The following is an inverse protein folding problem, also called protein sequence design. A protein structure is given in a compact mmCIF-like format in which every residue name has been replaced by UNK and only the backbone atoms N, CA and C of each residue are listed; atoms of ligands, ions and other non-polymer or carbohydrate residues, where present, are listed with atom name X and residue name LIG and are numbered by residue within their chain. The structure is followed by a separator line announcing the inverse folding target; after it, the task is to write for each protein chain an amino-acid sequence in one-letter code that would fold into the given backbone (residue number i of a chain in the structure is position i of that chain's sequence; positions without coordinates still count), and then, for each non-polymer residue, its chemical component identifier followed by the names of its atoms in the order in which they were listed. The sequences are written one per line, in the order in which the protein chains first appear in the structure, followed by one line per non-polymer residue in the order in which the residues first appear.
data_IF_085195309641
#
_entry.id   IF_085195309641
#
_cell.length_a   1.000
_cell.length_b   1.000
_cell.length_c   1.000
_cell.angle_alpha   90.00
_cell.angle_beta   90.00
_cell.angle_gamma   90.00
#
_symmetry.space_group_name_H-M   'P 1'
#
loop_
_entity.id
_entity.type
_entity.pdbx_description
1 polymer ?
#
# COMPACT_ATOMS: atom_id res chain seq x y z
N UNK A 1 -2.44 25.25 15.04
CA UNK A 1 -2.99 25.12 13.90
C UNK A 1 -4.75 26.22 13.52
N UNK A 2 -4.86 27.48 14.59
CA UNK A 2 -6.16 28.13 13.94
C UNK A 2 -5.52 29.16 12.94
N UNK A 3 -4.52 29.84 12.92
CA UNK A 3 -4.32 30.50 12.09
C UNK A 3 -3.98 30.55 10.24
N UNK A 4 -4.89 28.99 9.97
CA UNK A 4 -5.47 29.06 8.42
C UNK A 4 -6.93 29.04 8.48
N UNK A 5 -7.71 29.13 9.32
CA UNK A 5 -8.77 28.99 9.28
C UNK A 5 -9.79 30.10 8.75
N UNK A 6 -9.29 31.51 8.34
CA UNK A 6 -9.23 32.42 8.07
C UNK A 6 -9.19 32.35 6.65
N UNK A 7 -8.08 31.83 6.14
CA UNK A 7 -7.59 31.30 4.80
C UNK A 7 -8.66 30.56 4.30
N UNK A 8 -9.05 29.50 4.76
CA UNK A 8 -9.67 28.27 4.28
C UNK A 8 -11.30 28.84 3.78
N UNK A 9 -11.64 29.83 4.76
CA UNK A 9 -12.45 30.80 4.86
C UNK A 9 -12.75 31.01 3.53
N UNK A 10 -11.69 32.16 3.35
CA UNK A 10 -11.88 32.88 2.16
C UNK A 10 -12.04 31.84 1.07
N UNK A 11 -11.03 31.61 0.71
CA UNK A 11 -10.98 30.18 -0.32
C UNK A 11 -12.67 29.88 -0.80
N UNK A 12 -13.20 29.26 0.74
CA UNK A 12 -14.33 28.44 0.52
C UNK A 12 -15.53 29.19 -0.58
N UNK A 13 -15.51 30.83 0.36
CA UNK A 13 -16.03 31.77 -0.03
C UNK A 13 -16.14 31.94 -1.42
N UNK A 14 -14.54 32.17 -1.70
CA UNK A 14 -14.48 32.37 -3.04
C UNK A 14 -14.77 31.87 -4.32
N UNK A 15 -14.69 30.05 -3.88
CA UNK A 15 -15.27 29.61 -4.46
C UNK A 15 -16.43 29.16 -4.81
N UNK A 16 -17.14 29.54 -4.26
CA UNK A 16 -19.16 29.56 -3.83
C UNK A 16 -19.76 30.68 -4.22
N UNK A 17 -19.17 31.86 -4.32
CA UNK A 17 -19.93 33.20 -4.26
C UNK A 17 -19.92 33.30 -5.79
N UNK A 18 -19.26 32.72 -7.27
CA UNK A 18 -19.77 32.28 -8.55
C UNK A 18 -20.37 31.55 -9.08
N UNK A 19 -20.83 30.34 -7.94
CA UNK A 19 -21.76 29.20 -8.75
C UNK A 19 -23.49 30.08 -9.03
N UNK A 20 -23.70 29.69 -10.05
CA UNK A 20 -25.14 29.21 -10.55
C UNK A 20 -25.78 28.60 -9.78
N UNK A 21 -27.55 28.79 -9.37
CA UNK A 21 -28.08 28.08 -8.51
C UNK A 21 -28.42 26.27 -8.62
N UNK A 22 -28.22 25.85 -9.83
CA UNK A 22 -27.92 24.51 -10.15
C UNK A 22 -26.66 24.32 -9.27
N UNK A 23 -25.89 24.97 -9.93
CA UNK A 23 -24.31 24.43 -9.14
C UNK A 23 -24.50 24.80 -7.72
N UNK A 24 -24.42 25.86 -6.97
CA UNK A 24 -24.93 25.93 -5.99
C UNK A 24 -25.34 24.82 -4.78
N UNK A 25 -26.53 24.42 -5.28
CA UNK A 25 -27.55 23.25 -4.70
C UNK A 25 -26.63 21.65 -5.22
N UNK A 26 -25.93 21.73 -6.22
CA UNK A 26 -24.71 20.27 -5.98
C UNK A 26 -24.06 20.56 -5.05
N UNK A 27 -23.27 21.88 -4.90
CA UNK A 27 -22.35 22.35 -3.48
C UNK A 27 -22.69 21.80 -2.14
N UNK A 28 -24.16 22.52 -2.01
CA UNK A 28 -24.65 22.27 -0.86
C UNK A 28 -24.98 20.78 -0.33
N UNK A 29 -25.48 19.83 -1.23
CA UNK A 29 -25.61 18.61 -1.12
C UNK A 29 -24.15 17.92 -1.24
N UNK A 30 -23.24 18.24 -1.56
CA UNK A 30 -21.92 17.52 -1.40
C UNK A 30 -21.67 17.86 0.06
N UNK A 31 -21.39 19.25 0.69
CA UNK A 31 -20.98 19.79 1.91
C UNK A 31 -21.77 18.92 3.40
N UNK A 32 -23.36 18.90 2.39
CA UNK A 32 -24.31 18.01 3.43
C UNK A 32 -23.50 16.60 3.52
N UNK A 33 -23.10 16.00 2.60
CA UNK A 33 -23.29 14.61 2.16
C UNK A 33 -21.53 14.30 3.08
N UNK A 34 -20.57 14.94 3.34
CA UNK A 34 -19.72 15.20 4.34
C UNK A 34 -19.82 15.08 5.37
N UNK A 35 -20.81 16.07 6.03
CA UNK A 35 -21.34 16.13 7.46
C UNK A 35 -22.21 15.08 7.92
N UNK A 36 -22.96 14.36 7.02
CA UNK A 36 -24.02 13.03 7.25
C UNK A 36 -22.93 11.76 7.48
N UNK A 37 -21.68 11.80 6.49
CA UNK A 37 -20.78 10.94 6.28
C UNK A 37 -19.92 10.82 7.79
N UNK A 38 -19.66 12.45 8.14
CA UNK A 38 -18.36 12.42 9.83
C UNK A 38 -20.04 12.09 10.74
N UNK A 39 -20.94 12.33 10.96
CA UNK A 39 -21.82 11.79 11.66
C UNK A 39 -21.80 9.96 11.95
N UNK A 40 -21.95 9.64 10.29
CA UNK A 40 -22.13 8.42 10.32
C UNK A 40 -20.49 7.93 10.99
N UNK A 41 -19.55 8.74 11.04
CA UNK A 41 -17.84 7.62 11.46
C UNK A 41 -18.22 7.86 12.97
N UNK A 42 -18.86 9.34 13.76
CA UNK A 42 -19.45 9.39 15.37
C UNK A 42 -20.27 7.94 15.94
N UNK A 43 -20.95 7.51 14.81
CA UNK A 43 -22.23 6.16 15.11
C UNK A 43 -21.14 5.09 15.10
N UNK A 44 -20.13 4.92 13.77
CA UNK A 44 -19.44 3.85 13.82
C UNK A 44 -18.32 3.48 14.16
N UNK A 45 -17.23 4.76 14.80
CA UNK A 45 -15.93 4.72 15.16
C UNK A 45 -15.72 4.50 16.27
N UNK A 46 -16.22 3.44 17.55
CA UNK A 46 -15.36 2.63 18.22
C UNK A 46 -14.98 1.46 18.13
N UNK A 47 -15.16 1.15 16.81
CA UNK A 47 -13.92 -0.65 16.48
C UNK A 47 -12.83 -0.73 16.36
N UNK A 48 -12.31 -0.59 17.71
CA UNK A 48 -10.81 -0.98 17.97
C UNK A 48 -9.81 -0.76 17.09
N UNK A 49 -8.61 0.10 17.66
CA UNK A 49 -7.18 -0.45 17.01
C UNK A 49 -6.70 -1.45 16.90
N UNK A 50 -7.27 -2.86 16.93
CA UNK A 50 -7.35 -3.92 15.96
C UNK A 50 -7.97 -4.38 14.91
N UNK A 51 -8.27 -3.11 13.98
CA UNK A 51 -8.83 -3.08 12.97
C UNK A 51 -7.49 -3.02 11.94
N UNK A 52 -6.61 -2.24 12.24
CA UNK A 52 -5.30 -1.77 11.13
C UNK A 52 -4.73 -3.22 11.10
N UNK A 53 -4.44 -3.88 12.63
CA UNK A 53 -3.61 -5.32 13.01
C UNK A 53 -3.93 -6.21 11.94
N UNK A 54 -5.74 -6.40 12.11
CA UNK A 54 -6.12 -7.59 11.12
C UNK A 54 -5.94 -7.35 9.45
N UNK A 55 -5.76 -6.10 9.30
CA UNK A 55 -6.00 -5.79 8.10
C UNK A 55 -4.07 -6.39 7.62
N UNK A 56 -2.93 -5.74 8.02
CA UNK A 56 -1.44 -6.46 7.99
C UNK A 56 -1.58 -7.91 8.16
N UNK A 57 -2.25 -8.22 9.28
CA UNK A 57 -2.29 -9.80 9.31
C UNK A 57 -2.76 -11.06 8.98
N UNK A 58 -3.57 -10.71 7.74
CA UNK A 58 -4.33 -11.35 6.86
C UNK A 58 -3.91 -11.21 5.64
N UNK A 59 -2.68 -10.30 5.17
CA UNK A 59 -2.08 -10.42 4.00
C UNK A 59 -0.93 -11.49 3.38
N UNK A 60 -0.46 -12.10 4.60
CA UNK A 60 0.66 -13.27 4.47
C UNK A 60 0.00 -14.74 4.60
N UNK A 61 -1.31 -14.72 4.84
CA UNK A 61 -2.12 -16.36 4.76
C UNK A 61 -2.59 -16.60 3.66
N UNK A 62 -2.42 -16.54 2.74
CA UNK A 62 -2.67 -17.05 1.10
C UNK A 62 -1.89 -17.97 0.35
N UNK A 63 -0.88 -18.29 0.67
CA UNK A 63 -0.16 -19.46 0.40
C UNK A 63 0.35 -20.55 1.22
N UNK A 64 -0.02 -21.99 0.63
CA UNK A 64 0.41 -22.94 1.14
C UNK A 64 -0.78 -24.39 1.46
N UNK A 65 -1.62 -24.87 0.97
CA UNK A 65 -2.42 -26.15 1.31
C UNK A 65 -2.06 -26.97 0.35
N UNK A 66 -1.13 -28.15 1.01
CA UNK A 66 -0.97 -29.50 0.57
C UNK A 66 -0.95 -30.00 1.57
N UNK A 67 -1.40 -31.22 1.99
CA UNK A 67 -0.96 -32.16 2.26
C UNK A 67 -1.17 -33.27 3.75
N UNK A 68 -1.49 -33.49 4.03
CA UNK A 68 -1.93 -34.76 5.23
C UNK A 68 -0.50 -35.15 5.34
N UNK A 69 -0.29 -35.80 6.88
CA UNK A 69 -0.18 -37.01 7.35
C UNK A 69 0.26 -36.86 9.04
N UNK A 70 -0.29 -37.99 9.63
CA UNK A 70 -0.60 -38.49 10.96
C UNK A 70 0.37 -38.58 11.64
N UNK A 71 0.96 -38.03 13.02
CA UNK A 71 1.58 -38.95 14.71
C UNK A 71 1.64 -37.90 15.52
N UNK A 72 0.85 -38.19 16.64
CA UNK A 72 1.00 -38.50 17.86
C UNK A 72 1.57 -39.10 19.21
N UNK A 73 1.77 -39.19 20.32
CA UNK A 73 1.79 -37.72 21.33
C UNK A 73 3.13 -38.06 21.82
N UNK A 74 3.23 -36.88 23.34
CA UNK A 74 3.49 -37.05 25.08
C UNK A 74 3.70 -35.89 25.24
N UNK A 75 2.72 -35.44 26.63
CA UNK A 75 3.21 -35.11 27.95
C UNK A 75 3.66 -33.47 27.63
N UNK A 76 3.65 -32.76 28.38
CA UNK A 76 2.41 -32.31 29.63
C UNK A 76 2.73 -30.80 30.46
N UNK A 77 1.86 -29.85 30.49
CA UNK A 77 1.39 -29.47 31.71
C UNK A 77 -0.02 -28.44 31.36
N UNK A 78 -0.58 -28.23 32.56
CA UNK A 78 -1.93 -27.99 33.07
C UNK A 78 -2.49 -27.06 32.65
N UNK A 79 -4.09 -26.68 32.22
CA UNK A 79 -4.51 -25.76 32.80
C UNK A 79 -4.53 -24.38 32.61
N UNK A 80 -5.24 -23.77 31.67
CA UNK A 80 -6.56 -22.59 32.44
C UNK A 80 -7.31 -22.45 30.94
N UNK A 81 -8.26 -22.81 31.38
CA UNK A 81 -9.68 -22.46 30.35
C UNK A 81 -10.17 -21.10 30.50
N UNK A 82 -9.89 -19.70 30.26
CA UNK A 82 -10.04 -19.05 29.75
C UNK A 82 -10.76 -18.78 28.52
N UNK A 83 -12.15 -19.65 28.24
CA UNK A 83 -13.14 -19.20 27.10
C UNK A 83 -13.41 -16.94 27.47
N UNK A 84 -12.69 -16.54 26.81
CA UNK A 84 -12.98 -15.33 26.29
C UNK A 84 -14.07 -15.26 25.30
N UNK A 85 -15.29 -15.23 26.29
CA UNK A 85 -16.28 -14.92 25.44
C UNK A 85 -16.37 -13.60 25.01
N UNK A 86 -15.68 -13.02 23.66
CA UNK A 86 -15.88 -11.96 22.91
C UNK A 86 -17.32 -11.19 23.53
N UNK A 87 -17.68 -10.76 24.20
CA UNK A 87 -18.82 -9.64 24.56
C UNK A 87 -18.16 -8.69 23.04
N UNK A 88 -19.13 -9.28 22.38
CA UNK A 88 -19.14 -7.99 21.10
C UNK A 88 -20.04 -6.67 21.67
N UNK A 89 -18.98 -5.89 22.14
CA UNK A 89 -19.63 -4.34 22.93
C UNK A 89 -20.34 -3.72 21.87
N UNK A 90 -21.36 -3.76 22.30
CA UNK A 90 -22.15 -2.45 21.00
C UNK A 90 -21.14 -1.56 20.54
N UNK A 91 -21.00 -0.79 19.28
CA UNK A 91 -20.12 0.09 18.75
C UNK A 91 -20.86 1.42 20.01
N UNK A 92 -20.68 1.95 20.63
CA UNK A 92 -20.55 3.03 21.52
C UNK A 92 -20.17 4.20 20.59
N UNK A 93 -21.71 4.74 20.45
CA UNK A 93 -21.61 5.75 19.22
C UNK A 93 -21.38 7.34 19.81
N UNK A 94 -20.76 7.96 19.56
CA UNK A 94 -19.66 9.29 20.08
C UNK A 94 -20.40 10.23 20.08
N UNK A 95 -20.91 11.40 20.76
CA UNK A 95 -21.47 12.31 20.82
C UNK A 95 -21.11 13.46 20.80
N UNK A 96 -20.81 14.75 19.74
CA UNK A 96 -20.21 15.60 19.23
C UNK A 96 -20.78 16.49 20.73
N UNK A 97 -22.10 16.66 21.48
CA UNK A 97 -22.22 17.22 22.43
C UNK A 97 -22.00 16.99 23.79
N UNK A 98 -22.21 15.62 23.86
CA UNK A 98 -21.50 14.33 25.29
C UNK A 98 -19.86 14.55 25.27
N UNK A 99 -19.34 14.56 24.17
CA UNK A 99 -18.30 14.22 24.65
C UNK A 99 -17.41 14.52 23.44
N UNK A 100 -17.19 16.66 23.40
CA UNK A 100 -16.51 16.87 21.80
C UNK A 100 -15.53 16.47 21.82
N UNK A 101 -14.51 16.40 22.67
CA UNK A 101 -12.92 16.17 22.34
C UNK A 101 -13.35 15.06 21.82
N UNK A 102 -12.98 13.66 22.82
CA UNK A 102 -12.91 12.72 21.53
C UNK A 102 -13.91 12.12 20.55
N UNK A 103 -14.96 12.83 20.15
CA UNK A 103 -15.59 12.84 18.72
C UNK A 103 -14.91 14.14 17.89
N UNK A 104 -14.21 15.31 18.13
CA UNK A 104 -13.30 16.18 17.08
C UNK A 104 -11.94 15.01 16.93
N UNK A 105 -11.25 14.55 17.91
CA UNK A 105 -10.39 13.60 17.90
C UNK A 105 -10.69 12.38 17.00
N UNK A 106 -11.35 11.45 16.99
CA UNK A 106 -12.07 10.36 15.93
C UNK A 106 -12.58 10.93 14.44
N UNK A 107 -12.79 12.09 14.19
CA UNK A 107 -13.28 13.20 13.00
C UNK A 107 -11.87 13.91 12.78
N UNK A 108 -10.76 13.99 13.39
CA UNK A 108 -9.59 14.04 12.78
C UNK A 108 -9.20 13.41 12.80
N UNK A 109 -8.80 12.25 13.23
CA UNK A 109 -7.99 10.93 12.53
C UNK A 109 -8.48 10.54 11.35
N UNK A 110 -10.12 10.19 11.14
CA UNK A 110 -10.66 10.19 9.80
C UNK A 110 -10.60 10.92 8.44
N UNK A 111 -10.26 12.16 8.74
CA UNK A 111 -10.04 12.92 8.14
C UNK A 111 -8.64 13.01 7.57
N UNK A 112 -7.58 12.76 8.50
CA UNK A 112 -6.34 12.34 8.17
C UNK A 112 -5.96 11.27 7.26
N UNK A 113 -6.76 10.12 7.62
CA UNK A 113 -7.09 9.06 6.87
C UNK A 113 -7.43 9.29 5.50
N UNK A 114 -8.00 9.65 5.26
CA UNK A 114 -9.25 10.15 3.82
C UNK A 114 -8.44 11.32 3.08
N UNK A 115 -7.54 12.23 3.87
CA UNK A 115 -7.13 12.93 3.19
C UNK A 115 -5.46 12.12 2.66
N UNK A 116 -4.92 11.10 3.54
CA UNK A 116 -3.72 10.31 3.02
C UNK A 116 -3.89 9.66 1.66
N UNK A 117 -5.22 8.94 1.74
CA UNK A 117 -5.89 8.07 0.69
C UNK A 117 -6.15 8.69 -0.33
N UNK A 118 -6.89 9.94 -0.41
CA UNK A 118 -6.68 10.78 -1.97
C UNK A 118 -5.76 11.42 -2.51
N UNK A 119 -4.57 11.98 -1.43
CA UNK A 119 -3.22 11.95 -1.77
C UNK A 119 -2.39 10.65 -2.24
N UNK A 120 -2.21 9.86 -1.81
CA UNK A 120 -1.87 8.82 -2.61
C UNK A 120 -2.80 8.08 -3.76
N UNK A 121 -3.70 7.91 -3.73
CA UNK A 121 -4.83 7.83 -4.90
C UNK A 121 -4.64 8.72 -6.59
N UNK A 122 -4.30 9.95 -5.95
CA UNK A 122 -3.52 10.54 -6.94
C UNK A 122 -2.13 10.42 -7.36
N UNK A 123 -1.20 9.92 -6.48
CA UNK A 123 0.07 9.91 -6.69
C UNK A 123 0.36 8.68 -7.97
N UNK A 124 -0.66 7.62 -7.33
CA UNK A 124 -0.62 6.35 -8.03
C UNK A 124 -0.76 6.10 -10.02
N UNK A 125 -2.16 7.17 -9.44
CA UNK A 125 -2.67 7.16 -10.56
C UNK A 125 -2.08 7.80 -11.43
N UNK A 126 -1.40 9.31 -11.47
CA UNK A 126 -0.01 9.66 -11.98
C UNK A 126 0.78 8.85 -12.51
N UNK A 127 0.98 7.71 -12.14
CA UNK A 127 2.79 6.93 -11.79
C UNK A 127 1.70 5.85 -12.77
N UNK A 128 0.22 5.16 -12.80
CA UNK A 128 -0.03 4.29 -13.19
C UNK A 128 -0.37 5.15 -14.63
N UNK A 129 -0.85 6.10 -15.53
CA UNK A 129 -1.57 6.65 -16.71
C UNK A 129 -0.23 7.40 -17.19
N UNK A 130 0.84 7.39 -16.35
CA UNK A 130 2.68 7.88 -17.09
C UNK A 130 2.08 9.38 -17.27
N UNK A 131 1.74 10.03 -16.56
CA UNK A 131 1.11 11.77 -16.80
C UNK A 131 1.60 12.29 -15.58
N UNK A 132 2.20 13.49 -15.78
CA UNK A 132 2.69 14.15 -14.76
C UNK A 132 1.28 15.19 -14.01
N UNK A 133 0.22 15.00 -14.90
CA UNK A 133 -1.02 16.13 -13.84
C UNK A 133 -2.09 15.45 -14.31
N UNK A 134 -3.35 15.63 -13.74
CA UNK A 134 -5.15 15.22 -14.30
C UNK A 134 -5.49 16.39 -13.97
N UNK A 135 -5.34 17.38 -15.43
CA UNK A 135 -6.13 18.84 -15.35
C UNK A 135 -7.40 18.43 -16.59
N UNK A 136 -7.45 17.04 -17.20
CA UNK A 136 -8.61 17.10 -18.09
C UNK A 136 -9.68 16.40 -17.76
N UNK A 137 -11.33 16.26 -17.90
CA UNK A 137 -11.80 15.56 -17.23
C UNK A 137 -12.05 14.23 -17.94
N UNK A 138 -11.25 14.15 -19.47
CA UNK A 138 -11.04 12.90 -19.82
C UNK A 138 -10.17 11.59 -18.67
N UNK A 139 -9.11 12.10 -18.35
CA UNK A 139 -8.12 11.72 -17.22
C UNK A 139 -8.34 12.00 -15.75
N UNK A 140 -9.48 12.27 -15.74
CA UNK A 140 -10.30 11.87 -14.36
C UNK A 140 -11.07 11.28 -14.45
N UNK A 141 -11.63 10.82 -15.61
CA UNK A 141 -12.66 9.62 -15.43
C UNK A 141 -11.49 8.42 -15.59
N UNK A 142 -10.79 8.59 -16.39
CA UNK A 142 -9.69 7.46 -16.75
C UNK A 142 -8.85 7.10 -15.04
N UNK A 143 -8.67 8.21 -14.59
CA UNK A 143 -8.11 7.83 -12.72
C UNK A 143 -9.00 7.07 -12.42
N UNK A 144 -10.32 7.33 -12.46
CA UNK A 144 -11.46 7.02 -11.66
C UNK A 144 -11.57 5.61 -11.91
N UNK A 145 -11.50 5.51 -13.21
CA UNK A 145 -12.00 3.70 -13.85
C UNK A 145 -10.45 3.20 -13.04
N UNK A 146 -9.42 3.63 -13.19
CA UNK A 146 -8.16 2.85 -13.03
C UNK A 146 -8.14 2.08 -11.70
N UNK A 147 -8.45 3.24 -10.81
CA UNK A 147 -8.81 3.23 -9.30
C UNK A 147 -9.66 2.39 -8.99
N UNK A 148 -11.11 2.20 -9.76
CA UNK A 148 -11.78 1.10 -9.30
C UNK A 148 -11.06 -0.31 -9.44
N UNK A 149 -11.12 -0.29 -10.57
CA UNK A 149 -10.68 -1.48 -11.57
C UNK A 149 -9.75 -1.83 -10.32
N UNK A 150 -8.70 -1.80 -10.06
CA UNK A 150 -7.59 -2.34 -9.37
C UNK A 150 -6.79 -2.00 -8.21
N UNK A 151 -7.89 -1.13 -7.37
CA UNK A 151 -7.36 -0.69 -5.83
C UNK A 151 -8.83 -0.64 -5.31
N UNK A 152 -9.92 -0.22 -5.72
CA UNK A 152 -10.83 -0.04 -4.61
C UNK A 152 -11.77 -1.53 -4.58
N UNK A 153 -11.97 -2.10 -5.65
CA UNK A 153 -13.05 -3.37 -6.37
C UNK A 153 -12.24 -4.21 -5.63
N UNK A 154 -10.84 -4.72 -5.40
CA UNK A 154 -10.22 -5.96 -5.10
C UNK A 154 -10.39 -5.42 -3.58
N UNK A 155 -9.88 -4.36 -2.87
CA UNK A 155 -10.22 -3.81 -0.96
C UNK A 155 -11.59 -4.61 -0.78
N UNK A 156 -12.45 -3.77 -1.42
CA UNK A 156 -13.93 -4.39 -0.91
C UNK A 156 -14.44 -5.58 -1.68
N UNK A 157 -13.88 -6.67 -2.42
CA UNK A 157 -14.17 -8.04 -2.60
C UNK A 157 -12.78 -8.70 -1.31
N UNK A 158 -11.82 -8.20 -0.91
CA UNK A 158 -11.17 -8.65 0.26
C UNK A 158 -12.11 -8.55 1.71
N UNK A 159 -12.20 -7.51 2.09
CA UNK A 159 -13.09 -7.11 3.31
C UNK A 159 -14.79 -7.69 2.81
N UNK A 160 -15.12 -8.17 1.69
CA UNK A 160 -16.73 -8.79 1.98
C UNK A 160 -16.51 -9.76 1.87
N UNK A 161 -15.14 -10.57 1.12
CA UNK A 161 -15.15 -12.26 1.79
C UNK A 161 -14.68 -12.42 3.15
N UNK A 162 -14.00 -11.12 3.90
CA UNK A 162 -13.85 -11.13 5.28
C UNK A 162 -15.41 -11.33 6.28
N UNK A 163 -16.27 -10.81 5.70
CA UNK A 163 -17.59 -9.82 6.65
C UNK A 163 -18.64 -11.18 6.02
N UNK A 164 -18.37 -11.96 5.18
CA UNK A 164 -19.43 -12.97 4.46
C UNK A 164 -20.27 -12.66 3.65
N UNK A 165 -19.87 -11.35 2.77
CA UNK A 165 -20.75 -11.18 2.14
C UNK A 165 -20.04 -11.34 0.32
N UNK A 166 -19.44 -11.81 0.26
CA UNK A 166 -18.66 -12.11 -1.03
C UNK A 166 -19.17 -12.20 -2.50
N UNK A 167 -20.61 -12.70 -2.40
CA UNK A 167 -21.21 -12.65 -3.34
C UNK A 167 -22.05 -11.08 -4.22
N UNK A 168 -21.46 -10.24 -2.97
CA UNK A 168 -22.15 -8.92 -3.62
C UNK A 168 -21.21 -8.18 -4.54
N UNK A 169 -19.96 -9.02 -4.96
CA UNK A 169 -19.10 -8.32 -5.44
C UNK A 169 -18.79 -9.52 -6.79
N UNK A 170 -19.48 -10.31 -7.08
CA UNK A 170 -19.48 -11.63 -7.81
C UNK A 170 -20.17 -11.09 -9.18
N UNK A 171 -19.35 -11.19 -10.47
CA UNK A 171 -20.17 -10.70 -11.61
C UNK A 171 -20.22 -8.93 -11.92
N UNK A 172 -19.51 -8.19 -10.93
CA UNK A 172 -19.08 -7.01 -10.82
C UNK A 172 -18.06 -6.49 -12.14
N UNK A 173 -18.44 -6.76 -13.21
CA UNK A 173 -17.84 -6.53 -14.79
C UNK A 173 -17.86 -5.03 -15.09
N UNK A 174 -18.47 -4.12 -14.78
CA UNK A 174 -18.67 -2.97 -15.71
C UNK A 174 -18.52 -1.88 -14.78
N UNK A 175 -17.69 -1.01 -15.63
CA UNK A 175 -17.25 0.42 -15.59
C UNK A 175 -18.32 1.41 -14.44
N UNK A 176 -19.47 1.64 -15.19
CA UNK A 176 -20.72 1.97 -14.60
C UNK A 176 -21.05 1.62 -13.06
N UNK A 177 -21.25 0.71 -12.84
CA UNK A 177 -22.17 0.20 -11.85
C UNK A 177 -21.58 1.06 -10.40
N UNK A 178 -22.17 1.49 -9.67
CA UNK A 178 -21.92 1.79 -8.54
C UNK A 178 -21.49 0.88 -7.26
N UNK A 179 -19.97 0.74 -6.84
CA UNK A 179 -20.14 0.60 -5.87
C UNK A 179 -20.12 0.48 -4.45
N UNK A 180 -21.65 -0.34 -3.98
CA UNK A 180 -21.75 -0.06 -2.73
C UNK A 180 -20.71 -0.99 -1.90
N UNK A 181 -20.81 -0.29 -0.69
CA UNK A 181 -20.17 -0.35 0.65
C UNK A 181 -21.20 -1.85 1.56
N UNK A 182 -19.76 -3.37 1.77
CA UNK A 182 -20.67 -4.04 2.33
C UNK A 182 -21.30 -3.71 3.99
N UNK A 183 -22.31 -4.16 4.18
CA UNK A 183 -23.09 -4.14 5.46
C UNK A 183 -22.33 -4.49 6.60
N UNK A 184 -22.63 -3.47 7.36
CA UNK A 184 -21.68 -3.87 8.78
C UNK A 184 -20.18 -3.37 8.77
N UNK A 185 -19.54 -2.88 7.52
CA UNK A 185 -18.36 -2.05 7.66
C UNK A 185 -18.00 -0.59 7.61
N UNK A 186 -17.25 -0.47 8.60
CA UNK A 186 -17.05 1.26 8.90
C UNK A 186 -16.42 1.82 7.58
N UNK A 187 -16.78 2.66 7.25
CA UNK A 187 -15.77 3.60 6.30
C UNK A 187 -14.39 3.65 6.47
N UNK A 188 -14.07 4.05 7.82
CA UNK A 188 -12.30 4.02 8.62
C UNK A 188 -11.71 2.83 7.67
N UNK A 189 -12.54 1.75 8.64
CA UNK A 189 -11.94 0.85 7.87
C UNK A 189 -11.82 0.10 6.48
N UNK A 190 -12.56 0.59 5.58
CA UNK A 190 -12.16 1.05 3.96
C UNK A 190 -11.27 1.85 3.88
N UNK A 191 -11.29 2.73 4.36
CA UNK A 191 -10.29 3.64 4.04
C UNK A 191 -8.52 3.23 4.06
N UNK A 192 -8.42 2.92 5.34
CA UNK A 192 -7.14 2.35 5.62
C UNK A 192 -7.25 0.90 5.36
N UNK A 193 -7.83 0.37 4.82
CA UNK A 193 -7.44 -0.76 3.40
C UNK A 193 -7.46 -0.09 2.41
N UNK A 194 -7.85 0.62 2.05
CA UNK A 194 -7.73 1.48 0.24
C UNK A 194 -6.02 2.05 0.72
N UNK A 195 -5.80 2.53 1.69
CA UNK A 195 -4.27 3.27 2.16
C UNK A 195 -3.28 1.76 1.69
N UNK A 196 -3.42 1.33 2.83
CA UNK A 196 -2.65 0.24 3.12
C UNK A 196 -2.28 -0.42 0.83
N UNK A 197 -3.48 -0.95 0.31
CA UNK A 197 -3.25 -1.08 -1.05
C UNK A 197 -2.64 0.17 -2.08
N UNK A 198 -2.75 1.50 -1.77
CA UNK A 198 -1.79 2.41 -1.89
C UNK A 198 -0.55 2.44 -1.39
N UNK A 199 -0.46 1.81 -0.60
CA UNK A 199 1.58 2.09 0.28
C UNK A 199 1.97 1.16 -0.24
N UNK A 200 1.65 -0.25 -0.52
CA UNK A 200 1.99 -1.26 -1.05
C UNK A 200 2.52 -1.04 -2.56
N UNK A 201 1.94 -0.41 -3.13
CA UNK A 201 1.56 -0.12 -4.45
C UNK A 201 3.21 0.71 -4.46
N UNK A 202 3.22 1.70 -3.77
CA UNK A 202 4.01 2.98 -3.74
C UNK A 202 5.17 2.38 -3.47
N UNK A 203 5.51 1.10 -2.54
CA UNK A 203 6.78 0.51 -1.76
C UNK A 203 7.08 -0.33 -3.42
N UNK A 204 6.33 -1.19 -4.16
CA UNK A 204 6.29 -1.99 -5.51
C UNK A 204 7.20 -0.93 -6.16
N UNK A 205 6.43 0.20 -6.59
CA UNK A 205 7.14 1.14 -7.36
C UNK A 205 8.71 1.83 -7.04
N UNK A 206 8.80 1.81 -5.74
CA UNK A 206 10.13 2.31 -5.40
C UNK A 206 11.16 1.47 -5.30
N UNK A 207 11.01 0.29 -5.00
CA UNK A 207 11.77 -1.26 -4.94
C UNK A 207 12.34 -1.66 -6.82
N UNK A 208 11.13 -1.21 -7.73
CA UNK A 208 11.13 -1.09 -8.73
C UNK A 208 11.96 -0.41 -9.54
N UNK A 209 12.03 1.02 -8.86
CA UNK A 209 12.79 2.48 -9.38
C UNK A 209 14.28 2.16 -8.96
N UNK A 210 14.66 1.50 -7.88
CA UNK A 210 15.78 1.65 -7.24
C UNK A 210 16.57 0.48 -7.59
N UNK A 211 15.98 -0.82 -7.98
CA UNK A 211 16.73 -1.96 -8.58
C UNK A 211 17.09 -1.22 -10.20
N UNK A 212 16.34 -0.59 -10.87
CA UNK A 212 16.64 -0.22 -12.47
C UNK A 212 17.74 0.65 -11.87
N UNK A 213 17.67 1.33 -11.32
CA UNK A 213 19.09 2.12 -10.69
C UNK A 213 20.07 1.29 -10.60
N UNK A 214 20.23 0.82 -9.71
CA UNK A 214 21.09 -0.20 -9.03
C UNK A 214 21.51 -1.29 -10.47
N UNK A 215 20.74 -1.54 -11.24
CA UNK A 215 21.19 -2.57 -12.67
C UNK A 215 21.85 -1.45 -13.72
N UNK A 216 22.01 -0.56 -14.08
CA UNK A 216 22.34 0.22 -14.50
C UNK A 216 23.86 0.82 -14.06
N UNK A 217 23.93 1.10 -12.37
CA UNK A 217 25.24 1.20 -12.02
C UNK A 217 26.36 0.12 -11.87
N UNK A 218 25.75 -1.41 -11.69
CA UNK A 218 26.47 -2.19 -11.76
C UNK A 218 26.35 -2.69 -13.37
N UNK A 219 25.71 -2.21 -14.40
CA UNK A 219 26.35 -2.32 -15.79
C UNK A 219 27.28 -0.99 -16.43
N UNK A 220 27.13 -0.06 -15.57
CA UNK A 220 27.98 0.90 -16.08
C UNK A 220 29.65 0.72 -15.54
N UNK A 221 30.04 -0.29 -14.20
CA UNK A 221 30.41 -0.95 -13.64
C UNK A 221 31.27 -1.93 -13.30
N UNK A 222 30.41 -2.88 -14.42
CA UNK A 222 30.92 -4.00 -15.33
C UNK A 222 31.53 -3.36 -17.14
N UNK A 223 31.21 -2.05 -17.48
CA UNK A 223 31.52 -1.43 -18.68
C UNK A 223 32.87 -0.65 -18.59
N UNK A 224 33.14 -0.48 -17.61
CA UNK A 224 34.53 0.42 -17.01
C UNK A 224 35.63 -0.42 -16.38
N UNK A 225 34.79 -1.91 -15.95
CA UNK A 225 36.32 -3.18 -15.38
C UNK A 225 36.84 -3.48 -16.97
N UNK A 226 35.21 -4.22 -17.39
CA UNK A 226 35.63 -4.80 -19.16
C UNK A 226 36.52 -3.69 -20.18
N UNK A 227 36.53 -2.36 -19.96
CA UNK A 227 37.55 -1.08 -20.43
C UNK A 227 38.92 -1.49 -20.15
N UNK A 228 39.02 -1.57 -18.92
CA UNK A 228 40.42 -1.96 -18.09
C UNK A 228 40.73 -3.14 -18.35
N UNK A 229 39.93 -4.45 -18.47
CA UNK A 229 40.59 -5.42 -18.36
C UNK A 229 41.01 -5.63 -19.92
N UNK A 230 40.26 -4.91 -21.14
CA UNK A 230 40.75 -4.70 -22.17
C UNK A 230 41.92 -3.88 -22.84
N UNK A 231 42.01 -2.73 -22.07
CA UNK A 231 43.13 -2.27 -21.54
C UNK A 231 44.59 -3.17 -21.38
N UNK A 232 45.03 -3.71 -20.14
CA UNK A 232 45.49 -4.47 -19.61
C UNK A 232 45.98 -6.05 -20.55
N UNK A 233 46.92 -6.02 -20.57
CA UNK A 233 47.27 -6.98 -21.44
C UNK A 233 46.81 -8.26 -20.69
N UNK A 234 46.09 -9.08 -20.91
CA UNK A 234 45.53 -10.32 -20.16
C UNK A 234 46.62 -11.30 -19.49
N UNK A 235 47.98 -11.08 -20.84
CA UNK A 235 49.21 -12.09 -20.96
C UNK A 235 50.20 -11.91 -19.35
N UNK A 236 50.03 -10.55 -19.07
CA UNK A 236 50.89 -10.49 -17.60
C UNK A 236 50.81 -11.65 -16.61
N UNK A 237 50.27 -12.32 -16.93
CA UNK A 237 49.91 -13.35 -15.39
C UNK A 237 50.15 -14.72 -15.80
N UNK A 238 50.69 -14.72 -17.24
CA UNK A 238 50.58 -16.53 -17.69
C UNK A 238 52.16 -16.69 -17.63
N UNK A 239 52.93 -16.84 -16.35
CA UNK A 239 54.34 -17.32 -16.20
C UNK A 239 54.39 -18.11 -17.50
N UNK A 240 55.94 -17.54 -18.19
CA UNK A 240 56.68 -19.10 -18.86
C UNK A 240 56.52 -20.31 -18.80
N UNK A 241 55.70 -21.41 -18.75
CA UNK A 241 56.38 -23.05 -18.40
C UNK A 241 57.17 -22.71 -18.97
N UNK A 242 58.53 -22.17 -19.21
CA UNK A 242 59.98 -22.86 -19.07
C UNK A 242 60.98 -22.07 -18.71
N UNK A 243 61.31 -22.54 -17.63
CA UNK A 243 63.12 -22.37 -17.15
C UNK A 243 63.59 -23.43 -16.08
N UNK A 244 62.79 -24.29 -15.59
CA UNK A 244 62.89 -24.85 -14.14
C UNK A 244 63.89 -26.06 -14.98
N UNK A 245 63.63 -26.55 -16.63
CA UNK A 245 64.06 -27.65 -16.90
C UNK A 245 65.49 -27.50 -17.41
N UNK A 246 66.24 -26.53 -17.57
CA UNK A 246 67.44 -26.52 -17.96
C UNK A 246 68.74 -25.99 -16.66
N UNK A 247 68.20 -25.74 -15.64
CA UNK A 247 68.83 -25.54 -14.49
C UNK A 247 69.37 -26.74 -13.63
N UNK A 248 68.00 -27.97 -13.85
CA UNK A 248 68.15 -29.21 -13.54
C UNK A 248 69.02 -30.16 -13.79
N UNK A 249 69.01 -29.90 -15.18
CA UNK A 249 70.15 -30.87 -16.38
C UNK A 249 71.38 -30.21 -16.10
N UNK A 250 71.48 -29.00 -15.80
CA UNK A 250 72.67 -28.60 -15.73
C UNK A 250 73.84 -28.92 -14.35
N UNK A 251 72.85 -28.99 -13.03
CA UNK A 251 73.63 -29.40 -11.79
C UNK A 251 73.89 -30.98 -12.04
N UNK A 252 72.86 -32.04 -12.89
CA UNK A 252 72.85 -33.28 -12.88
C UNK A 252 73.83 -33.97 -13.78
N UNK A 253 74.04 -32.77 -14.81
CA UNK A 253 75.87 -32.89 -15.49
C UNK A 253 76.81 -32.83 -14.68
N UNK A 254 76.93 -31.75 -13.94
CA UNK A 254 77.97 -31.42 -12.99
C UNK A 254 78.24 -32.21 -11.86
N UNK A 255 77.45 -32.86 -11.29
CA UNK A 255 77.53 -33.69 -10.15
C UNK A 255 77.53 -35.40 -10.52
N UNK A 256 77.66 -35.73 -11.66
CA UNK A 256 78.24 -37.05 -12.32
C UNK A 256 79.63 -37.24 -12.98
N UNK A 257 80.50 -36.23 -12.76
CA UNK A 257 81.80 -36.04 -13.03
C UNK A 257 82.68 -36.81 -11.75
#
# INVERSE_FOLDING_TARGET
MLWQSHRIEHHLQTCLCGLKDVDRHVANGEILGVSLLLEDILQSGNQDSSTFVALVSNSENEDTKSKKSNSRPASSYSMVSAGRSSHKSKPSSISRTKQPIEAYELLKHFLILWKSTEVLKLDWSLRKLQVNKIDTPQLHRLMSKEYKEHKLLPTLQSIARRTGHSDMYEGITHETEPLTMPPNVSEIEVKAAQLLKLIESLEDYMIQETTKKLTKDLNLAFAERGREESALPTDLWKRPVSVFNTISQFIYSVMTL
#
